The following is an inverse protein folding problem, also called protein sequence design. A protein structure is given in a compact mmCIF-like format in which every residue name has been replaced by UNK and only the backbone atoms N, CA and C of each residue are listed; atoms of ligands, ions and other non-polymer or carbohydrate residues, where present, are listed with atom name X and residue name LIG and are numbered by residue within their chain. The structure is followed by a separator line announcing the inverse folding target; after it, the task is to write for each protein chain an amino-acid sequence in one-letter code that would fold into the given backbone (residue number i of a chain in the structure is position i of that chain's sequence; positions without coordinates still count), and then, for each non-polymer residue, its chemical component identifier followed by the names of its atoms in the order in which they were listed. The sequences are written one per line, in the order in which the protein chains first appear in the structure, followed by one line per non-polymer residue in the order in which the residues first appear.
data_IF_875142324394
#
_entry.id   IF_875142324394
#
_cell.length_a   1.000
_cell.length_b   1.000
_cell.length_c   1.000
_cell.angle_alpha   90.00
_cell.angle_beta   90.00
_cell.angle_gamma   90.00
#
_symmetry.space_group_name_H-M   'P 1'
#
loop_
_entity.id
_entity.type
_entity.pdbx_description
1 polymer ?
#
# COMPACT_ATOMS: atom_id res chain seq x y z
N UNK A 1 -12.32 7.76 17.19
CA UNK A 1 -11.64 8.10 16.93
C UNK A 1 -10.82 9.40 16.96
N UNK A 2 -9.33 9.43 17.42
CA UNK A 2 -8.74 10.72 18.06
C UNK A 2 -8.75 12.02 16.63
N UNK A 3 -8.12 13.22 16.89
CA UNK A 3 -8.33 14.15 15.59
C UNK A 3 -6.89 13.49 15.17
N UNK A 4 -5.88 13.10 15.68
CA UNK A 4 -4.71 12.45 15.01
C UNK A 4 -4.65 11.32 13.81
N UNK A 5 -5.93 10.81 14.36
CA UNK A 5 -6.06 9.20 13.53
C UNK A 5 -6.82 9.96 12.49
N UNK A 6 -7.89 10.82 12.54
CA UNK A 6 -8.77 11.19 11.58
C UNK A 6 -7.89 12.18 10.50
N UNK A 7 -6.72 12.77 11.00
CA UNK A 7 -5.84 13.47 10.12
C UNK A 7 -4.42 12.00 9.53
N UNK A 8 -4.24 11.46 9.81
CA UNK A 8 -3.80 10.49 9.42
C UNK A 8 -4.64 9.05 8.20
N UNK A 9 -5.67 9.19 8.90
CA UNK A 9 -6.52 8.82 7.16
C UNK A 9 -6.93 9.46 6.31
N UNK A 10 -7.17 10.80 6.37
CA UNK A 10 -6.97 11.49 5.08
C UNK A 10 -5.68 11.74 4.36
N UNK A 11 -4.36 11.48 5.22
CA UNK A 11 -3.19 11.44 4.35
C UNK A 11 -3.29 10.15 3.50
N UNK A 12 -3.93 9.51 4.06
CA UNK A 12 -3.64 7.90 3.56
C UNK A 12 -4.23 7.61 2.61
N UNK A 13 -6.11 8.29 2.26
CA UNK A 13 -7.00 8.00 1.63
C UNK A 13 -6.72 8.57 0.36
N UNK A 14 -5.98 10.14 0.78
CA UNK A 14 -5.26 11.19 -0.50
C UNK A 14 -4.59 10.28 -1.19
N UNK A 15 -3.32 10.21 -0.70
CA UNK A 15 -2.57 8.72 -0.90
C UNK A 15 -2.61 8.02 -2.30
N UNK A 16 -3.90 7.40 -1.58
CA UNK A 16 -4.99 6.64 -2.53
C UNK A 16 -5.34 6.76 -3.19
N UNK A 17 -5.95 7.71 -3.75
CA UNK A 17 -6.77 8.48 -4.73
C UNK A 17 -5.42 8.73 -5.87
N UNK A 18 -4.55 9.55 -5.08
CA UNK A 18 -2.94 9.33 -6.14
C UNK A 18 -2.49 8.46 -6.68
N UNK A 19 -2.39 7.33 -5.74
CA UNK A 19 -2.35 5.92 -6.48
C UNK A 19 -3.04 5.40 -7.26
N UNK A 20 -4.43 5.51 -7.70
CA UNK A 20 -5.27 4.77 -8.24
C UNK A 20 -5.43 6.00 -9.89
N UNK A 21 -5.12 7.27 -9.33
CA UNK A 21 -4.99 7.85 -11.07
C UNK A 21 -3.65 7.90 -11.65
N UNK A 22 -2.63 7.30 -10.98
CA UNK A 22 -1.50 6.87 -11.25
C UNK A 22 -1.42 5.09 -12.12
N UNK A 23 -1.96 4.62 -11.23
CA UNK A 23 -2.63 3.12 -11.90
C UNK A 23 -3.83 3.06 -12.93
N UNK A 24 -4.75 3.86 -13.21
CA UNK A 24 -5.30 4.07 -14.18
C UNK A 24 -4.50 4.69 -15.55
N UNK A 25 -3.51 5.44 -15.64
CA UNK A 25 -3.03 6.07 -16.49
C UNK A 25 -1.42 4.84 -16.75
N UNK A 26 -1.88 4.00 -16.32
CA UNK A 26 -0.83 3.22 -16.37
C UNK A 26 -0.43 1.78 -17.07
N UNK A 27 0.63 1.00 -17.90
CA UNK A 27 0.50 -0.49 -18.09
C UNK A 27 0.90 -1.07 -17.04
N UNK A 28 1.04 -1.01 -15.90
CA UNK A 28 1.69 -2.06 -14.45
C UNK A 28 1.62 -3.55 -14.45
N UNK A 29 0.65 -4.12 -14.93
CA UNK A 29 0.38 -5.29 -14.98
C UNK A 29 1.59 -6.51 -15.73
N UNK A 30 2.21 -5.60 -16.88
CA UNK A 30 3.33 -6.79 -17.17
C UNK A 30 4.56 -6.45 -16.83
N UNK A 31 4.73 -5.58 -15.37
CA UNK A 31 5.46 -5.90 -14.37
C UNK A 31 5.82 -6.01 -12.74
N UNK A 32 5.17 -7.00 -12.53
CA UNK A 32 5.02 -7.61 -11.23
C UNK A 32 5.71 -8.27 -10.46
N UNK A 33 6.28 -8.55 -9.39
CA UNK A 33 7.30 -9.62 -8.78
C UNK A 33 6.13 -10.00 -8.02
N UNK A 34 6.68 -11.59 -7.47
CA UNK A 34 5.59 -12.25 -6.47
C UNK A 34 6.27 -11.61 -5.05
N UNK A 35 5.87 -11.43 -4.21
CA UNK A 35 6.04 -11.31 -2.61
C UNK A 35 6.50 -12.05 -1.75
N UNK A 36 7.55 -12.44 -2.22
CA UNK A 36 8.32 -13.92 -1.28
C UNK A 36 7.33 -15.02 -1.78
N UNK A 37 6.86 -16.20 -0.95
CA UNK A 37 6.14 -17.21 -1.34
C UNK A 37 4.48 -16.70 -1.21
N UNK A 38 3.93 -15.89 -1.33
CA UNK A 38 2.46 -15.73 -0.78
C UNK A 38 1.89 -15.05 -2.20
N UNK A 39 0.66 -15.12 -2.55
CA UNK A 39 -0.28 -14.33 -3.69
C UNK A 39 0.00 -13.19 -4.04
N UNK A 40 0.20 -12.39 -3.02
CA UNK A 40 0.31 -10.97 -3.44
C UNK A 40 1.73 -10.61 -4.04
N UNK A 41 1.58 -9.63 -4.86
CA UNK A 41 2.48 -9.30 -6.14
C UNK A 41 3.11 -7.62 -5.43
N UNK A 42 3.87 -7.23 -6.14
CA UNK A 42 4.12 -6.26 -6.11
C UNK A 42 5.16 -5.52 -7.36
N UNK A 43 4.65 -3.95 -7.45
CA UNK A 43 5.21 -3.68 -8.95
C UNK A 43 5.49 -1.82 -8.61
N UNK A 44 6.54 -1.44 -9.51
CA UNK A 44 6.75 0.04 -9.37
C UNK A 44 5.89 0.65 -10.48
N UNK A 45 5.77 2.35 -10.22
CA UNK A 45 5.24 3.08 -11.19
C UNK A 45 6.11 4.51 -10.66
N UNK A 46 6.60 4.90 -11.52
CA UNK A 46 7.67 6.22 -11.00
C UNK A 46 8.37 6.10 -9.69
N UNK A 47 8.14 6.77 -8.79
CA UNK A 47 8.52 7.00 -7.61
C UNK A 47 7.57 5.60 -6.53
N UNK A 48 6.80 5.12 -6.63
CA UNK A 48 5.99 4.47 -5.99
C UNK A 48 6.21 2.82 -6.51
N UNK A 49 6.14 2.38 -5.22
CA UNK A 49 6.41 0.73 -5.56
C UNK A 49 4.92 0.63 -4.94
N UNK A 50 3.81 -0.47 -5.28
CA UNK A 50 2.53 -0.80 -5.04
C UNK A 50 3.05 -2.00 -4.59
N UNK A 51 1.74 -2.73 -3.59
CA UNK A 51 1.48 -4.10 -2.87
C UNK A 51 -0.04 -4.10 -3.49
N UNK A 52 -0.03 -5.15 -4.60
CA UNK A 52 -1.65 -5.68 -5.00
C UNK A 52 -1.80 -7.31 -3.81
N UNK A 53 -2.82 -7.94 -3.41
CA UNK A 53 -3.22 -8.19 -2.20
C UNK A 53 -4.60 -8.83 -3.57
N UNK A 54 -4.34 -10.45 -3.83
CA UNK A 54 -5.22 -10.91 -4.81
C UNK A 54 -5.68 -9.96 -5.99
N UNK A 55 -6.63 -9.68 -5.99
CA UNK A 55 -6.92 -8.52 -6.70
C UNK A 55 -7.42 -6.64 -6.70
N UNK A 56 -6.53 -6.80 -5.20
CA UNK A 56 -7.25 -5.46 -4.96
C UNK A 56 -5.21 -4.88 -4.82
N UNK A 57 -5.21 -3.58 -4.83
CA UNK A 57 -4.18 -2.51 -4.31
C UNK A 57 -4.47 -2.13 -3.11
N UNK A 58 -3.55 -2.65 -1.96
CA UNK A 58 -3.72 -2.23 -0.40
C UNK A 58 -2.81 -1.05 -0.17
N UNK A 59 -1.49 -1.05 -0.65
CA UNK A 59 -0.81 -0.13 0.04
C UNK A 59 0.34 0.49 -0.95
N UNK A 60 1.10 1.37 -0.82
CA UNK A 60 2.41 1.86 -1.29
C UNK A 60 3.18 2.20 -0.60
N UNK A 61 4.33 1.97 -1.57
CA UNK A 61 5.87 2.57 -0.68
C UNK A 61 6.18 3.83 -1.82
N UNK A 62 6.29 4.98 -0.98
CA UNK A 62 7.10 6.09 -1.82
C UNK A 62 7.82 6.22 -1.43
N UNK A 63 9.10 5.97 -2.55
CA UNK A 63 10.64 6.34 -2.25
C UNK A 63 10.81 7.62 -2.15
N UNK A 64 10.21 8.53 -2.55
CA UNK A 64 10.93 10.02 -2.27
C UNK A 64 10.64 10.26 -0.77
N UNK A 65 10.23 9.32 0.26
CA UNK A 65 9.82 9.76 1.57
C UNK A 65 9.85 8.98 2.34
N UNK A 66 10.50 7.70 2.42
CA UNK A 66 10.35 6.28 2.25
C UNK A 66 9.05 6.10 3.77
N UNK A 67 7.96 6.39 3.45
CA UNK A 67 7.00 5.75 3.48
C UNK A 67 5.97 5.27 3.34
N UNK A 68 5.44 3.85 3.84
CA UNK A 68 4.35 3.48 3.44
C UNK A 68 3.19 3.46 3.64
N UNK A 69 1.98 3.86 2.81
CA UNK A 69 0.66 4.28 2.95
C UNK A 69 -0.16 2.85 2.79
N UNK A 70 -0.80 2.57 4.10
CA UNK A 70 -1.11 1.05 4.13
C UNK A 70 -2.62 1.41 4.46
N UNK A 71 -3.70 1.01 3.35
CA UNK A 71 -4.93 1.30 3.14
C UNK A 71 -5.82 0.02 2.89
N UNK A 72 -5.09 -0.81 3.59
CA UNK A 72 -5.54 -2.58 4.07
C UNK A 72 -6.88 -2.26 4.47
N UNK A 73 -6.78 -1.69 5.29
CA UNK A 73 -8.66 -1.71 6.10
C UNK A 73 -9.35 -0.78 5.78
N UNK A 74 -9.56 -0.12 4.67
CA UNK A 74 -9.99 0.85 4.27
C UNK A 74 -11.00 0.14 3.11
N UNK A 75 -9.89 -0.74 2.71
CA UNK A 75 -10.49 -1.96 1.30
C UNK A 75 -11.52 -3.26 2.30
N UNK A 76 -10.46 -3.88 3.03
CA UNK A 76 -11.18 -5.21 3.04
C UNK A 76 -11.58 -4.78 5.01
N UNK A 77 -11.68 -4.03 5.40
CA UNK A 77 -11.57 -3.57 7.11
C UNK A 77 -10.54 -4.64 7.82
N UNK A 78 -10.63 -4.51 8.99
CA UNK A 78 -9.78 -5.77 9.73
C UNK A 78 -9.44 -7.13 9.28
N UNK A 79 -8.19 -7.74 8.52
CA UNK A 79 -8.35 -8.95 8.93
C UNK A 79 -6.98 -9.59 9.16
N UNK A 80 -6.34 -10.37 9.82
CA UNK A 80 -4.79 -10.69 10.40
C UNK A 80 -4.36 -11.28 9.45
N UNK A 81 -4.88 -12.16 8.61
CA UNK A 81 -3.96 -12.21 7.87
C UNK A 81 -3.31 -11.02 6.40
N UNK A 82 -4.14 -10.14 5.89
CA UNK A 82 -3.99 -9.32 5.26
C UNK A 82 -2.64 -8.18 5.67
N UNK A 83 -2.69 -8.03 7.50
CA UNK A 83 -1.39 -6.80 8.18
C UNK A 83 -0.39 -7.91 8.08
N UNK A 84 -0.34 -9.34 7.16
CA UNK A 84 1.17 -9.72 6.79
C UNK A 84 1.90 -9.19 5.97
N UNK A 85 1.07 -9.26 4.83
CA UNK A 85 1.25 -8.73 3.82
C UNK A 85 2.08 -7.20 3.23
N UNK A 86 1.58 -6.33 4.48
CA UNK A 86 2.28 -5.11 4.70
C UNK A 86 3.77 -4.97 5.23
N UNK A 87 4.00 -5.97 6.12
CA UNK A 87 4.76 -6.40 7.10
C UNK A 87 5.93 -6.67 6.21
N UNK A 88 5.36 -7.93 5.28
CA UNK A 88 6.69 -8.27 4.34
C UNK A 88 6.76 -7.29 3.25
N UNK A 89 5.88 -6.40 2.69
CA UNK A 89 6.13 -5.49 1.85
C UNK A 89 7.37 -4.41 2.30
N UNK A 90 7.10 -4.20 3.65
CA UNK A 90 7.67 -3.19 3.83
C UNK A 90 9.18 -3.72 4.26
N UNK A 91 9.27 -4.80 4.58
CA UNK A 91 10.68 -5.28 4.71
C UNK A 91 11.68 -5.47 3.35
N UNK A 92 10.70 -6.05 3.06
CA UNK A 92 11.56 -6.33 1.29
C UNK A 92 12.26 -5.01 0.57
N UNK A 93 11.72 -4.04 0.86
CA UNK A 93 11.69 -2.17 0.57
C UNK A 93 12.58 -1.95 1.71
N UNK A 94 13.11 -2.79 2.85
CA UNK A 94 13.80 -1.93 4.04
C UNK A 94 12.92 -0.57 4.54
N UNK A 95 11.32 -0.30 4.40
CA UNK A 95 10.94 0.58 4.76
C UNK A 95 10.67 0.56 6.48
N UNK A 96 10.72 1.37 7.27
CA UNK A 96 10.67 1.79 8.59
C UNK A 96 9.51 2.24 8.98
N UNK A 97 8.71 3.77 8.24
CA UNK A 97 8.11 4.12 8.65
C UNK A 97 6.49 3.95 7.81
N UNK A 98 5.16 3.94 8.18
CA UNK A 98 4.12 3.63 8.06
C UNK A 98 2.98 5.06 8.27
N UNK A 99 2.07 4.55 7.54
CA UNK A 99 1.10 5.78 7.88
C UNK A 99 -0.31 4.61 7.47
N UNK A 100 -1.14 4.56 8.38
CA UNK A 100 -2.50 3.28 7.97
C UNK A 100 -3.58 4.06 8.66
N UNK A 101 -4.26 3.67 7.64
CA UNK A 101 -5.81 3.96 7.55
C UNK A 101 -6.23 2.97 8.70
N UNK A 102 -7.43 4.02 9.73
CA UNK A 102 -8.06 3.51 10.98
C UNK A 102 -9.10 3.64 10.90
N UNK A 103 -10.03 2.52 10.84
CA UNK A 103 -11.48 2.54 11.84
C UNK A 103 -12.07 3.49 12.44
#
# INVERSE_FOLDING_TARGET
MTEKQRQENLVVEAKQEEAYELLNNSNWWHKTERLYQCSAVTFKINNLIFLKSYNTIIACIDLNSDICYDWLRLVYGYTNTSAQHIRKFMNKYGIVRKKTWHD
#
